data_IF_433042002461
#
_entry.id   IF_433042002461
#
_cell.length_a   1.000
_cell.length_b   1.000
_cell.length_c   1.000
_cell.angle_alpha   90.00
_cell.angle_beta   90.00
_cell.angle_gamma   90.00
#
_symmetry.space_group_name_H-M   'P 1'
#
loop_
_entity.id
_entity.type
_entity.pdbx_description
1 polymer ?
#
# COMPACT_ATOMS: atom_id res chain seq x y z
N UNK A 1 2.09 30.00 -8.35
CA UNK A 1 3.14 29.33 -8.07
C UNK A 1 2.97 28.18 -8.50
N UNK A 2 4.34 27.49 -8.32
CA UNK A 2 5.04 26.29 -9.06
C UNK A 2 4.73 24.95 -8.42
N UNK A 3 4.37 24.03 -8.96
CA UNK A 3 3.60 22.94 -8.77
C UNK A 3 4.71 21.85 -9.20
N UNK A 4 5.13 20.88 -8.27
CA UNK A 4 5.61 19.57 -9.12
C UNK A 4 5.00 18.36 -8.66
N UNK A 5 4.90 17.27 -9.99
CA UNK A 5 4.49 16.40 -10.36
C UNK A 5 5.20 15.16 -10.63
N UNK A 6 4.82 14.05 -9.89
CA UNK A 6 5.39 12.86 -10.39
C UNK A 6 4.34 12.36 -11.60
N UNK A 7 5.43 12.01 -12.80
CA UNK A 7 4.99 11.78 -14.38
C UNK A 7 4.42 10.07 -14.53
N UNK A 8 5.30 9.37 -13.86
CA UNK A 8 5.39 7.92 -14.16
C UNK A 8 4.58 7.46 -12.93
N UNK A 9 3.90 7.51 -12.34
CA UNK A 9 2.74 7.10 -11.50
C UNK A 9 2.67 5.96 -11.79
N UNK A 10 1.94 6.05 -13.18
CA UNK A 10 1.23 4.94 -13.52
C UNK A 10 1.74 3.21 -13.50
N UNK A 11 3.39 3.61 -13.91
CA UNK A 11 4.37 2.52 -14.41
C UNK A 11 4.47 1.82 -12.64
N UNK A 12 4.53 3.12 -11.63
CA UNK A 12 5.16 2.42 -10.32
C UNK A 12 3.71 1.88 -9.69
N UNK A 13 1.97 1.96 -9.77
CA UNK A 13 1.51 1.66 -9.32
C UNK A 13 1.14 0.26 -9.24
N UNK A 14 1.33 -0.73 -10.51
CA UNK A 14 1.54 -2.20 -10.57
C UNK A 14 2.82 -2.45 -9.05
N UNK A 15 3.68 -2.31 -9.31
CA UNK A 15 5.27 -2.86 -8.35
C UNK A 15 4.47 -2.50 -7.18
N UNK A 16 3.85 -1.16 -6.62
CA UNK A 16 3.44 -0.74 -5.30
C UNK A 16 2.37 -1.85 -4.89
N UNK A 17 1.66 -2.13 -5.55
CA UNK A 17 0.39 -3.09 -5.28
C UNK A 17 1.03 -4.56 -5.12
N UNK A 18 2.05 -5.22 -6.35
CA UNK A 18 2.41 -5.95 -5.86
C UNK A 18 3.09 -6.24 -4.49
N UNK A 19 4.05 -5.64 -3.98
CA UNK A 19 4.70 -5.34 -3.20
C UNK A 19 4.00 -5.38 -1.83
N UNK A 20 2.81 -4.40 -1.52
CA UNK A 20 1.74 -4.47 -0.68
C UNK A 20 0.88 -5.19 -0.37
N UNK A 21 0.63 -6.20 -1.59
CA UNK A 21 0.11 -7.50 -1.29
C UNK A 21 0.85 -8.49 -0.93
N UNK A 22 1.85 -8.69 -1.23
CA UNK A 22 2.92 -9.80 -0.14
C UNK A 22 3.30 -9.20 1.12
N UNK A 23 3.31 -7.88 1.15
CA UNK A 23 3.64 -7.92 2.20
C UNK A 23 2.32 -8.02 3.78
N UNK A 24 1.14 -7.65 3.20
CA UNK A 24 0.01 -8.34 4.00
C UNK A 24 -0.08 -9.83 3.74
N UNK A 25 0.35 -10.36 3.32
CA UNK A 25 0.77 -12.13 3.42
C UNK A 25 1.30 -12.62 4.23
N UNK A 26 2.12 -11.76 4.31
CA UNK A 26 3.64 -11.89 4.90
C UNK A 26 2.97 -11.59 6.23
N UNK A 27 2.44 -10.71 6.77
CA UNK A 27 1.70 -10.12 7.78
C UNK A 27 0.63 -11.45 8.68
N UNK A 28 -0.13 -11.66 7.57
CA UNK A 28 -1.22 -12.61 7.81
C UNK A 28 -1.11 -14.15 7.84
N UNK A 29 0.69 -14.73 7.75
CA UNK A 29 0.95 -15.45 7.58
C UNK A 29 2.15 -15.20 9.05
N UNK A 30 2.73 -14.44 9.34
CA UNK A 30 2.82 -14.28 10.88
C UNK A 30 1.46 -14.31 11.64
N UNK A 31 0.79 -13.71 11.95
CA UNK A 31 -0.50 -13.81 12.31
C UNK A 31 -1.21 -15.32 12.31
N UNK A 32 -1.32 -15.88 11.45
CA UNK A 32 -1.99 -17.43 11.87
C UNK A 32 -1.31 -18.02 12.27
N UNK A 33 0.56 -18.23 12.29
CA UNK A 33 1.66 -19.14 12.61
C UNK A 33 1.55 -18.43 14.71
N UNK A 34 1.02 -17.54 14.35
CA UNK A 34 1.25 -17.40 16.13
C UNK A 34 -0.01 -18.22 16.73
N UNK A 35 -1.19 -18.27 16.17
CA UNK A 35 -2.16 -19.21 16.75
C UNK A 35 -2.16 -20.47 16.68
N UNK A 36 -1.60 -21.09 15.45
CA UNK A 36 -0.69 -22.84 15.77
C UNK A 36 -1.73 -22.82 14.06
N UNK A 37 -2.03 -21.81 13.35
CA UNK A 37 -2.80 -22.01 12.07
C UNK A 37 -1.76 -21.74 10.90
N UNK A 38 -2.46 -21.97 9.68
CA UNK A 38 -1.82 -21.61 8.41
C UNK A 38 -3.08 -21.05 7.83
N UNK A 39 -1.89 -20.38 6.88
CA UNK A 39 -3.24 -19.53 5.63
C UNK A 39 -2.83 -19.85 4.37
N UNK A 40 -4.74 -19.78 3.48
CA UNK A 40 -4.59 -20.53 2.58
C UNK A 40 -4.71 -19.74 1.02
N UNK A 41 -5.78 -19.98 0.55
CA UNK A 41 -6.04 -18.82 -0.58
C UNK A 41 -5.95 -17.50 -0.45
N UNK A 42 -5.86 -16.64 -1.11
CA UNK A 42 -6.71 -15.19 -0.97
C UNK A 42 -8.39 -15.35 -1.17
N UNK A 43 -8.97 -15.02 -0.27
CA UNK A 43 -10.43 -14.99 0.11
C UNK A 43 -11.03 -13.30 -0.80
N UNK A 44 -10.69 -12.37 0.19
CA UNK A 44 -10.66 -11.34 -0.74
C UNK A 44 -9.87 -10.05 -0.55
N UNK A 45 -9.90 -9.68 -1.63
CA UNK A 45 -8.46 -8.32 -1.71
C UNK A 45 -9.28 -6.99 -2.49
N UNK A 46 -8.95 -5.87 -1.82
CA UNK A 46 -9.31 -4.76 -2.36
C UNK A 46 -8.08 -3.22 -1.98
N UNK A 47 -7.60 -2.77 -2.77
CA UNK A 47 -6.72 -1.49 -3.15
C UNK A 47 -7.87 -0.88 -2.39
N UNK A 48 -6.90 -0.06 -1.42
CA UNK A 48 -6.60 1.36 -0.84
C UNK A 48 -6.60 2.53 -2.03
N UNK A 49 -6.70 3.66 -1.76
CA UNK A 49 -6.05 5.44 -2.44
C UNK A 49 -4.87 5.38 -1.71
N UNK A 50 -4.15 5.58 -2.88
CA UNK A 50 -2.74 5.97 -2.77
C UNK A 50 -2.53 7.32 -2.50
N UNK A 51 -1.10 7.71 -1.76
CA UNK A 51 -0.46 8.42 -0.78
C UNK A 51 0.41 9.17 -1.60
N UNK A 52 0.44 10.39 -1.87
CA UNK A 52 1.58 10.85 -2.70
C UNK A 52 2.00 12.27 -1.72
N UNK A 53 3.17 11.84 -0.55
CA UNK A 53 3.46 12.87 0.20
C UNK A 53 4.25 13.09 0.30
N UNK A 54 5.10 14.16 1.01
CA UNK A 54 6.25 14.47 1.20
C UNK A 54 6.86 13.61 1.95
N UNK A 55 8.50 13.25 1.20
CA UNK A 55 9.57 12.19 2.08
C UNK A 55 9.30 12.01 3.35
N UNK A 56 9.36 12.51 4.13
CA UNK A 56 9.41 12.08 5.29
C UNK A 56 7.87 12.69 6.46
N UNK A 57 6.80 13.15 5.23
CA UNK A 57 5.15 13.12 6.13
C UNK A 57 4.94 12.14 6.66
N UNK A 58 4.24 11.97 7.80
CA UNK A 58 3.56 11.13 8.38
C UNK A 58 2.01 10.93 7.91
N UNK A 59 1.68 11.67 7.20
CA UNK A 59 0.10 12.10 6.91
C UNK A 59 -0.76 10.85 5.74
N UNK A 60 -1.87 10.80 6.15
CA UNK A 60 -2.11 10.14 5.67
C UNK A 60 -4.19 10.52 5.21
N UNK A 61 -4.75 10.46 4.39
CA UNK A 61 -5.84 10.45 4.11
C UNK A 61 -6.90 9.45 3.62
N UNK A 62 -8.35 9.61 4.24
CA UNK A 62 -8.90 8.63 3.24
C UNK A 62 -9.25 9.13 2.46
N UNK A 63 -9.30 10.12 1.76
CA UNK A 63 -9.76 10.20 0.07
C UNK A 63 -7.88 10.46 -0.81
N UNK A 64 -6.88 10.23 0.12
CA UNK A 64 -6.03 10.10 -1.22
C UNK A 64 -4.98 11.57 -0.88
N UNK A 65 -3.89 11.48 -0.67
CA UNK A 65 -3.33 13.21 -0.76
C UNK A 65 -2.48 13.02 -2.04
N UNK A 66 -1.71 14.23 -2.78
CA UNK A 66 -1.29 14.60 -3.30
C UNK A 66 -0.66 15.98 -3.30
N UNK A 67 0.72 15.93 -2.32
CA UNK A 67 1.62 17.00 -2.31
C UNK A 67 1.91 17.80 -3.72
N UNK A 68 1.34 18.88 -3.94
CA UNK A 68 2.62 19.01 -5.27
C UNK A 68 3.53 20.69 -4.54
N UNK A 69 3.89 20.65 -3.30
CA UNK A 69 4.41 22.00 -3.12
C UNK A 69 6.05 21.53 -3.03
N UNK A 70 6.38 19.81 -2.88
CA UNK A 70 8.18 19.77 -2.64
C UNK A 70 8.79 18.77 -3.85
N UNK A 71 9.52 18.51 -4.38
CA UNK A 71 10.10 17.90 -5.39
C UNK A 71 10.69 16.25 -4.75
N UNK A 72 10.44 15.94 -3.55
CA UNK A 72 10.88 15.00 -2.86
C UNK A 72 9.43 14.17 -2.66
N UNK A 73 9.00 13.21 -3.23
CA UNK A 73 7.61 12.35 -2.76
C UNK A 73 7.94 11.26 -2.54
N UNK A 74 7.04 10.51 -1.20
CA UNK A 74 6.69 9.53 -0.95
C UNK A 74 5.21 8.92 -1.57
N UNK A 75 5.45 7.73 -1.96
CA UNK A 75 4.29 7.05 -3.08
C UNK A 75 4.28 5.65 -1.85
N UNK A 76 2.99 5.62 -1.53
CA UNK A 76 2.62 4.20 -0.40
C UNK A 76 0.88 4.07 -1.13
N UNK A 77 1.21 2.74 -1.25
CA UNK A 77 0.33 1.66 -1.83
C UNK A 77 -0.75 1.14 -0.60
N UNK A 78 -1.67 1.26 -0.36
CA UNK A 78 -2.67 0.60 0.37
C UNK A 78 -3.06 -0.41 -0.05
N UNK A 79 -3.12 -1.79 0.61
CA UNK A 79 -3.87 -3.04 0.32
C UNK A 79 -4.45 -3.68 1.43
N UNK A 80 -5.55 -3.82 1.34
CA UNK A 80 -6.35 -4.65 2.46
C UNK A 80 -6.29 -6.46 1.59
N UNK A 81 -6.22 -7.50 2.16
CA UNK A 81 -6.36 -8.96 1.62
C UNK A 81 -6.96 -9.50 2.31
N UNK A 82 -7.98 -10.68 2.60
CA UNK A 82 -8.42 -11.63 3.37
C UNK A 82 -7.67 -13.23 2.60
N UNK A 83 -7.45 -14.03 3.34
CA UNK A 83 -6.69 -15.22 3.14
C UNK A 83 -7.82 -16.05 4.06
N UNK A 84 -7.81 -17.25 3.36
CA UNK A 84 -8.58 -18.75 4.09
C UNK A 84 -7.53 -18.80 5.36
N UNK A 85 -8.06 -19.22 6.26
CA UNK A 85 -7.27 -19.99 7.61
C UNK A 85 -7.34 -21.43 7.89
N UNK A 86 -6.76 -22.24 7.68
CA UNK A 86 -6.18 -23.99 7.42
C UNK A 86 -5.85 -24.40 8.90
#
# INVERSE_FOLDING_TARGET
SVDFFYTKLADLRVDLLSMASKNAKERADAIAKSTGDSIGGVKDASQGVFQVTQKNSTDVSDYGSYDTSTIEKKVTAIVRASFEVK
#
